data_IF_399934771962
#
_entry.id   IF_399934771962
#
_cell.length_a   1.000
_cell.length_b   1.000
_cell.length_c   1.000
_cell.angle_alpha   90.00
_cell.angle_beta   90.00
_cell.angle_gamma   90.00
#
_symmetry.space_group_name_H-M   'P 1'
#
loop_
_entity.id
_entity.type
_entity.pdbx_description
1 polymer ?
#
# COMPACT_ATOMS: atom_id res chain seq x y z
N UNK A 1 42.37 17.17 -53.33
CA UNK A 1 42.13 15.94 -52.77
C UNK A 1 42.47 16.27 -51.40
N UNK A 2 41.62 17.51 -50.50
CA UNK A 2 41.69 17.86 -49.56
C UNK A 2 39.91 18.08 -48.82
N UNK A 3 39.36 17.65 -48.85
CA UNK A 3 37.68 17.83 -48.75
C UNK A 3 37.70 16.49 -47.94
N UNK A 4 37.88 15.30 -48.34
CA UNK A 4 37.17 14.01 -48.09
C UNK A 4 37.52 13.65 -46.76
N UNK A 5 38.78 13.98 -46.65
CA UNK A 5 39.71 13.88 -44.87
C UNK A 5 39.43 14.89 -43.80
N UNK A 6 38.38 16.17 -44.04
CA UNK A 6 38.02 16.98 -43.41
C UNK A 6 36.43 16.54 -42.54
N UNK A 7 35.48 16.10 -43.87
CA UNK A 7 34.21 15.30 -43.44
C UNK A 7 34.33 13.92 -42.43
N UNK A 8 34.76 13.16 -43.27
CA UNK A 8 35.77 12.21 -42.24
C UNK A 8 35.86 12.04 -40.24
N UNK A 9 36.87 13.50 -40.33
CA UNK A 9 37.26 13.73 -39.11
C UNK A 9 35.92 14.40 -38.22
N UNK A 10 35.30 14.90 -38.93
CA UNK A 10 33.85 15.66 -38.52
C UNK A 10 32.62 14.49 -37.89
N UNK A 11 32.46 13.60 -38.41
CA UNK A 11 31.60 12.62 -38.29
C UNK A 11 32.00 11.50 -37.35
N UNK A 12 33.55 11.30 -37.07
CA UNK A 12 34.14 10.48 -35.99
C UNK A 12 33.43 11.37 -34.78
N UNK A 13 33.75 12.54 -34.67
CA UNK A 13 33.82 13.85 -33.14
C UNK A 13 32.17 13.62 -33.06
N UNK A 14 30.83 13.94 -34.01
CA UNK A 14 30.11 13.83 -33.76
C UNK A 14 29.80 11.67 -32.91
N UNK A 15 30.14 11.15 -33.88
CA UNK A 15 29.77 9.73 -32.83
C UNK A 15 30.71 9.18 -32.18
N UNK A 16 31.62 9.85 -31.54
CA UNK A 16 32.17 9.76 -30.04
C UNK A 16 31.39 10.57 -29.26
N UNK A 17 31.14 11.63 -29.58
CA UNK A 17 29.74 12.84 -28.87
C UNK A 17 28.38 11.96 -28.56
N UNK A 18 27.79 11.57 -29.27
CA UNK A 18 26.91 10.52 -29.31
C UNK A 18 26.99 9.42 -28.60
N UNK A 19 27.60 8.72 -28.21
CA UNK A 19 28.21 7.79 -27.54
C UNK A 19 28.58 8.07 -26.02
N UNK A 20 29.56 9.48 -25.95
CA UNK A 20 29.66 9.48 -24.57
C UNK A 20 28.08 9.97 -23.73
N UNK A 21 27.41 10.84 -24.40
CA UNK A 21 26.12 11.40 -23.95
C UNK A 21 25.07 9.72 -23.91
N UNK A 22 25.35 9.11 -24.32
CA UNK A 22 24.50 7.54 -24.07
C UNK A 22 25.29 7.02 -22.96
N UNK A 23 26.72 6.87 -23.00
CA UNK A 23 27.35 6.42 -21.53
C UNK A 23 26.66 7.07 -20.60
N UNK A 24 26.97 8.61 -20.16
CA UNK A 24 26.36 9.53 -18.98
C UNK A 24 24.79 9.02 -19.32
N UNK A 25 23.94 9.08 -19.78
CA UNK A 25 22.43 8.61 -19.64
C UNK A 25 22.49 7.66 -19.33
N UNK A 26 23.34 6.85 -19.23
CA UNK A 26 22.95 5.02 -19.01
C UNK A 26 23.86 5.57 -17.24
N UNK A 27 24.70 5.78 -17.47
CA UNK A 27 25.31 5.49 -15.73
C UNK A 27 24.59 6.80 -15.22
N UNK A 28 23.60 7.99 -15.30
CA UNK A 28 22.51 8.39 -14.68
C UNK A 28 21.56 7.23 -14.41
N UNK A 29 21.08 6.72 -14.99
CA UNK A 29 20.05 5.80 -14.87
C UNK A 29 20.85 4.78 -14.13
N UNK A 30 21.55 4.43 -13.70
CA UNK A 30 22.17 3.44 -13.28
C UNK A 30 22.44 4.20 -11.65
N UNK A 31 22.89 4.79 -11.81
CA UNK A 31 23.00 5.74 -10.07
C UNK A 31 21.71 5.85 -9.75
N UNK A 32 20.77 5.82 -10.33
CA UNK A 32 18.92 6.69 -10.16
C UNK A 32 18.22 5.16 -9.46
N UNK A 33 19.08 3.89 -10.19
CA UNK A 33 17.87 2.49 -10.17
C UNK A 33 19.15 1.98 -8.74
N UNK A 34 20.31 2.57 -8.08
CA UNK A 34 21.07 1.86 -7.53
C UNK A 34 20.73 2.48 -5.92
N UNK A 35 20.65 4.18 -5.97
CA UNK A 35 20.68 5.25 -5.04
C UNK A 35 19.75 4.81 -3.64
N UNK A 36 20.26 4.55 -2.44
CA UNK A 36 19.51 4.36 -1.24
C UNK A 36 18.42 4.58 -0.99
N UNK A 37 17.14 4.26 -1.12
CA UNK A 37 15.92 4.59 -0.72
C UNK A 37 15.99 5.44 0.80
N UNK A 38 15.53 6.51 1.57
CA UNK A 38 15.50 6.91 2.74
C UNK A 38 14.63 6.44 3.66
N UNK A 39 14.92 5.83 4.67
CA UNK A 39 13.80 4.94 5.76
C UNK A 39 13.00 6.01 5.91
N UNK A 40 12.06 5.23 6.57
CA UNK A 40 10.54 6.26 6.81
C UNK A 40 10.89 5.31 8.36
N UNK A 41 10.79 7.08 9.67
CA UNK A 41 10.41 6.42 10.87
C UNK A 41 9.46 6.53 10.87
N UNK A 42 8.39 5.04 10.90
CA UNK A 42 6.99 4.84 11.57
C UNK A 42 7.13 4.59 12.98
N UNK A 43 6.09 5.93 13.63
CA UNK A 43 5.97 5.61 15.05
C UNK A 43 4.50 4.81 14.80
N UNK A 44 4.94 3.52 15.45
CA UNK A 44 3.94 2.14 15.62
C UNK A 44 3.41 3.13 16.89
N UNK A 45 2.46 3.47 16.87
CA UNK A 45 1.48 3.88 18.13
C UNK A 45 0.89 2.81 18.86
N UNK A 46 2.01 2.67 20.27
CA UNK A 46 1.58 2.08 21.16
C UNK A 46 0.25 1.99 22.08
N UNK A 47 -0.57 3.08 21.35
CA UNK A 47 -1.72 3.21 22.50
C UNK A 47 -2.23 2.08 23.36
N UNK A 48 -2.01 2.15 24.54
CA UNK A 48 -2.62 1.33 25.65
C UNK A 48 -4.05 2.42 25.30
N UNK A 49 -5.34 1.93 25.09
CA UNK A 49 -5.85 2.65 25.10
C UNK A 49 -7.45 2.68 26.49
N UNK A 50 -7.31 3.65 27.15
CA UNK A 50 -8.10 3.23 28.06
C UNK A 50 -9.45 2.85 27.66
N UNK A 51 -9.73 1.77 28.16
CA UNK A 51 -11.17 0.89 28.26
C UNK A 51 -12.39 1.74 28.69
N UNK A 52 -13.15 2.99 27.52
CA UNK A 52 -13.94 3.09 27.29
C UNK A 52 -14.82 1.41 27.65
N UNK A 53 -15.96 2.28 28.35
CA UNK A 53 -16.98 1.06 28.23
C UNK A 53 -17.45 0.75 26.82
N UNK A 54 -17.33 -0.45 26.49
CA UNK A 54 -17.47 -1.29 25.02
C UNK A 54 -17.65 -2.63 25.27
N UNK A 55 -18.73 -2.74 23.94
CA UNK A 55 -18.78 -4.59 23.69
C UNK A 55 -18.34 -4.81 22.39
N UNK A 56 -17.62 -6.19 22.44
CA UNK A 56 -16.55 -6.37 21.68
C UNK A 56 -16.98 -7.79 20.66
N UNK A 57 -17.13 -7.58 19.38
CA UNK A 57 -17.75 -8.65 18.53
C UNK A 57 -16.80 -9.02 17.62
N UNK A 58 -16.55 -10.38 17.45
CA UNK A 58 -15.82 -10.73 16.37
C UNK A 58 -16.79 -11.43 15.26
N UNK A 59 -15.97 -10.58 13.37
CA UNK A 59 -16.85 -10.99 12.96
C UNK A 59 -15.81 -11.59 11.86
N UNK A 60 -16.60 -13.16 11.02
CA UNK A 60 -15.85 -13.63 10.53
C UNK A 60 -16.11 -13.20 8.90
N UNK A 61 -15.28 -13.73 7.83
CA UNK A 61 -15.56 -13.00 6.54
C UNK A 61 -14.92 -13.98 5.78
N UNK A 62 -15.26 -13.99 4.39
CA UNK A 62 -14.54 -15.23 3.61
C UNK A 62 -13.12 -14.26 2.60
N UNK A 63 -12.42 -14.41 1.96
CA UNK A 63 -11.37 -13.92 1.14
C UNK A 63 -12.57 -13.34 -0.10
N UNK A 64 -13.37 -14.52 -0.66
CA UNK A 64 -14.24 -13.68 -1.76
C UNK A 64 -14.91 -12.14 -1.73
N UNK A 65 -15.92 -12.51 -0.32
CA UNK A 65 -16.47 -11.11 0.51
C UNK A 65 -15.21 -10.10 0.38
N UNK A 66 -14.08 -9.91 0.95
CA UNK A 66 -12.66 -9.40 1.47
C UNK A 66 -11.96 -8.64 0.26
N UNK A 67 -12.16 -9.53 -0.86
CA UNK A 67 -11.94 -9.05 -2.08
C UNK A 67 -12.98 -8.35 -2.68
N UNK A 68 -13.92 -8.36 -2.90
CA UNK A 68 -15.35 -7.62 -3.29
C UNK A 68 -14.93 -6.24 -2.98
N UNK A 69 -14.90 -6.31 -1.78
CA UNK A 69 -14.74 -5.05 -0.67
C UNK A 69 -13.79 -4.37 -0.92
N UNK A 70 -12.82 -4.92 -0.88
CA UNK A 70 -11.21 -4.10 -1.11
C UNK A 70 -11.52 -3.69 -2.57
N UNK A 71 -11.64 -4.05 -3.35
CA UNK A 71 -11.75 -3.99 -5.15
C UNK A 71 -12.32 -2.68 -5.24
N UNK A 72 -14.00 -2.98 -4.46
CA UNK A 72 -15.44 -2.52 -4.70
C UNK A 72 -14.25 -0.46 -4.06
N UNK A 73 -13.21 -0.34 -3.28
CA UNK A 73 -13.00 1.04 -2.65
C UNK A 73 -12.09 1.32 -3.50
N UNK A 74 -10.77 0.16 -3.59
CA UNK A 74 -9.80 0.68 -4.93
C UNK A 74 -10.58 1.20 -5.92
N UNK A 75 -11.65 0.74 -6.87
CA UNK A 75 -12.62 1.45 -7.90
C UNK A 75 -12.68 2.83 -8.02
N UNK A 76 -13.39 3.10 -6.40
CA UNK A 76 -13.53 4.05 -5.98
C UNK A 76 -12.56 5.00 -5.79
N UNK A 77 -11.38 5.06 -5.05
CA UNK A 77 -10.65 5.68 -5.06
C UNK A 77 -9.46 6.14 -6.27
N UNK A 78 -9.67 5.34 -7.23
CA UNK A 78 -8.86 5.15 -8.63
C UNK A 78 -9.68 5.53 -9.45
N UNK A 79 -11.15 6.02 -9.08
CA UNK A 79 -12.07 6.34 -10.60
C UNK A 79 -11.35 7.60 -10.95
N UNK A 80 -10.50 8.19 -10.40
CA UNK A 80 -10.70 10.06 -11.18
C UNK A 80 -8.61 9.80 -11.85
N UNK A 81 -7.79 8.58 -11.89
CA UNK A 81 -6.88 8.28 -12.11
C UNK A 81 -6.80 7.30 -13.51
N UNK A 82 -5.93 7.14 -14.14
CA UNK A 82 -5.42 6.48 -14.93
C UNK A 82 -4.86 4.98 -15.01
N UNK A 83 -4.57 4.89 -12.79
CA UNK A 83 -4.21 3.76 -12.79
C UNK A 83 -5.29 2.51 -12.44
N UNK A 84 -4.98 1.29 -12.77
CA UNK A 84 -5.71 0.53 -12.81
C UNK A 84 -5.20 -0.58 -11.76
N UNK A 85 -5.45 -0.89 -10.48
CA UNK A 85 -4.63 -1.81 -9.73
C UNK A 85 -6.23 -2.36 -9.10
N UNK A 86 -6.02 -4.22 -8.77
CA UNK A 86 -6.64 -4.67 -8.26
C UNK A 86 -6.17 -5.53 -6.96
N UNK A 87 -6.49 -6.14 -5.91
CA UNK A 87 -6.58 -7.02 -5.46
C UNK A 87 -7.08 -8.56 -5.24
N UNK A 88 -6.05 -9.35 -4.73
CA UNK A 88 -6.76 -10.69 -5.12
C UNK A 88 -5.82 -11.27 -3.38
N UNK A 89 -7.42 -11.54 -3.08
CA UNK A 89 -6.90 -12.95 -1.91
C UNK A 89 -6.73 -14.48 -2.11
N UNK A 90 -5.72 -14.73 -2.13
CA UNK A 90 -5.40 -16.37 -2.51
C UNK A 90 -4.89 -16.87 -1.82
N UNK A 91 -3.58 -17.18 -2.17
CA UNK A 91 -2.15 -18.10 -1.03
C UNK A 91 -2.14 -16.90 -0.20
N UNK A 92 -1.96 -15.64 -0.98
CA UNK A 92 -1.30 -14.82 -0.23
C UNK A 92 -2.39 -13.39 -0.59
N UNK A 93 -1.33 -12.20 -0.57
CA UNK A 93 -2.37 -10.79 -0.91
C UNK A 93 -1.56 -10.39 -2.25
N UNK A 94 -2.26 -10.68 -3.08
CA UNK A 94 -1.61 -10.25 -4.31
C UNK A 94 -2.48 -8.94 -5.33
N UNK A 95 -1.17 -7.41 -5.72
CA UNK A 95 -2.14 -6.54 -5.92
C UNK A 95 -1.22 -6.73 -7.82
N UNK A 96 -2.14 -6.46 -8.25
CA UNK A 96 -2.68 -7.00 -9.84
C UNK A 96 -2.65 -5.16 -10.05
N UNK A 97 -2.09 -4.84 -11.23
CA UNK A 97 -1.36 -3.09 -11.67
C UNK A 97 -1.21 -3.46 -12.90
N UNK A 98 -1.40 -2.26 -13.62
CA UNK A 98 -0.12 -1.25 -14.95
C UNK A 98 0.58 -0.62 -14.57
N UNK A 99 1.69 -0.21 -15.00
CA UNK A 99 2.40 0.94 -14.53
C UNK A 99 2.26 1.93 -15.88
N UNK A 100 2.83 2.72 -16.05
CA UNK A 100 2.75 3.67 -17.52
C UNK A 100 4.19 3.65 -17.65
N UNK A 101 4.92 3.11 -18.96
CA UNK A 101 6.01 3.12 -19.35
C UNK A 101 6.26 3.87 -20.79
N UNK A 102 6.70 5.19 -20.90
CA UNK A 102 6.83 5.84 -22.04
C UNK A 102 5.28 6.07 -22.51
N UNK A 103 5.03 5.32 -23.46
CA UNK A 103 3.95 5.15 -24.82
C UNK A 103 3.10 3.81 -24.49
N UNK A 104 3.31 3.34 -23.56
CA UNK A 104 2.85 1.74 -23.62
C UNK A 104 2.71 1.37 -21.81
N UNK A 105 1.68 0.06 -21.43
CA UNK A 105 1.87 -0.11 -20.06
C UNK A 105 2.52 -1.08 -20.00
N UNK A 106 2.80 -1.57 -18.79
CA UNK A 106 3.92 -2.78 -18.02
C UNK A 106 2.67 -3.80 -17.19
N UNK A 107 2.35 -4.79 -17.43
CA UNK A 107 2.19 -5.78 -16.28
C UNK A 107 2.41 -5.80 -14.85
N UNK A 108 1.72 -4.74 -13.75
CA UNK A 108 2.78 -5.47 -12.28
C UNK A 108 1.79 -6.78 -11.82
N UNK A 109 2.29 -7.30 -11.15
CA UNK A 109 2.03 -8.30 -10.20
C UNK A 109 2.85 -8.11 -8.81
N UNK A 110 2.59 -8.24 -7.62
CA UNK A 110 3.09 -8.26 -6.16
C UNK A 110 2.48 -8.97 -5.39
N UNK A 111 3.45 -9.99 -4.65
CA UNK A 111 3.06 -10.55 -3.65
C UNK A 111 3.48 -10.31 -2.39
N UNK A 112 2.02 -10.55 -1.51
CA UNK A 112 2.57 -10.33 -0.05
C UNK A 112 2.03 -11.07 0.66
N UNK A 113 3.19 -11.26 2.15
CA UNK A 113 2.18 -12.14 3.47
C UNK A 113 2.07 -11.23 3.79
N UNK A 114 0.82 -11.78 5.12
CA UNK A 114 -0.37 -10.78 5.74
C UNK A 114 0.80 -11.50 6.87
N UNK A 115 1.03 -10.20 7.60
CA UNK A 115 1.21 -10.47 8.96
C UNK A 115 0.54 -9.67 10.49
N UNK A 116 -0.47 -10.17 10.95
CA UNK A 116 -1.06 -9.59 11.98
C UNK A 116 -0.09 -9.13 13.52
N UNK A 117 -0.46 -7.74 13.50
CA UNK A 117 0.03 -7.02 14.48
C UNK A 117 -0.26 -7.58 15.70
N UNK A 118 0.73 -7.43 17.02
CA UNK A 118 -0.31 -6.92 18.23
C UNK A 118 -1.22 -6.45 18.78
N UNK A 119 -1.26 -5.04 17.65
CA UNK A 119 -2.18 -3.74 17.74
C UNK A 119 -3.19 -4.22 16.95
N UNK A 120 -3.26 -5.35 16.77
CA UNK A 120 -4.83 -5.32 15.76
C UNK A 120 -4.52 -4.85 14.25
N UNK A 121 -3.33 -4.82 13.67
CA UNK A 121 -2.71 -3.66 12.36
C UNK A 121 -2.54 -4.74 11.37
N UNK A 122 -2.06 -4.57 10.02
CA UNK A 122 -1.58 -5.72 9.93
C UNK A 122 -0.59 -5.07 8.92
N UNK A 123 0.43 -5.91 8.72
CA UNK A 123 1.29 -5.79 7.75
C UNK A 123 1.78 -6.55 6.72
N UNK A 124 1.88 -5.76 5.68
CA UNK A 124 1.92 -6.79 4.69
C UNK A 124 3.42 -6.79 4.14
N UNK A 125 4.05 -8.11 3.89
CA UNK A 125 5.83 -8.08 3.84
C UNK A 125 5.67 -9.00 1.92
N UNK A 126 6.43 -7.95 1.70
CA UNK A 126 6.65 -8.51 0.25
C UNK A 126 7.71 -9.51 -0.44
N UNK A 127 6.97 -10.84 -0.62
CA UNK A 127 7.32 -12.23 -1.19
C UNK A 127 7.92 -11.65 -2.68
N UNK A 128 7.15 -11.33 -3.76
CA UNK A 128 7.35 -11.50 -4.93
C UNK A 128 6.60 -9.69 -5.66
N UNK A 129 7.91 -9.21 -6.52
CA UNK A 129 7.30 -7.88 -7.50
C UNK A 129 7.84 -8.36 -8.73
N UNK A 130 6.88 -8.37 -9.55
CA UNK A 130 7.35 -8.85 -11.21
C UNK A 130 6.48 -7.47 -11.74
N UNK A 131 7.34 -6.64 -12.67
CA UNK A 131 6.98 -6.01 -13.89
C UNK A 131 7.13 -6.23 -15.05
N UNK A 132 6.17 -7.00 -15.87
CA UNK A 132 6.39 -7.57 -17.33
C UNK A 132 7.98 -8.59 -17.13
N UNK A 133 9.04 -8.12 -18.07
CA UNK A 133 9.97 -8.76 -17.90
C UNK A 133 11.32 -7.85 -17.74
N UNK A 134 10.65 -6.95 -17.13
CA UNK A 134 11.57 -6.14 -16.94
C UNK A 134 12.21 -6.75 -15.14
N UNK A 135 13.82 -6.50 -14.92
CA UNK A 135 14.53 -6.60 -13.54
C UNK A 135 14.66 -5.28 -13.11
N UNK A 136 13.84 -4.61 -12.31
CA UNK A 136 13.55 -4.03 -11.50
C UNK A 136 14.00 -4.01 -10.04
N UNK A 137 14.92 -3.37 -9.17
CA UNK A 137 14.99 -3.45 -7.61
C UNK A 137 13.60 -3.60 -7.15
N UNK A 138 12.70 -4.16 -6.43
CA UNK A 138 11.94 -4.16 -5.77
C UNK A 138 11.46 -3.10 -5.01
N UNK A 139 12.30 -2.54 -3.93
CA UNK A 139 12.59 -0.95 -3.57
C UNK A 139 11.99 0.28 -4.38
N UNK A 140 12.26 -0.32 -6.02
CA UNK A 140 12.25 0.99 -6.60
C UNK A 140 10.92 0.85 -7.69
N UNK A 141 10.01 -0.24 -6.95
CA UNK A 141 9.07 -0.29 -8.15
C UNK A 141 7.98 0.04 -6.29
N UNK A 142 8.22 -0.41 -5.62
CA UNK A 142 7.29 -0.12 -4.54
C UNK A 142 7.25 1.10 -4.15
N UNK A 143 8.78 2.31 -4.42
CA UNK A 143 9.03 3.75 -4.42
C UNK A 143 7.94 4.25 -5.41
N UNK A 144 7.29 4.13 -6.54
CA UNK A 144 7.08 4.21 -7.55
C UNK A 144 5.41 4.08 -7.20
N UNK A 145 5.14 2.62 -6.62
CA UNK A 145 3.81 2.65 -6.40
C UNK A 145 3.42 4.02 -4.97
N UNK A 146 4.58 3.96 -3.92
CA UNK A 146 4.35 5.30 -3.00
C UNK A 146 3.98 6.38 -3.67
N UNK A 147 4.73 6.59 -4.61
CA UNK A 147 4.46 8.08 -5.08
C UNK A 147 3.37 8.41 -6.13
N UNK A 148 2.77 7.29 -6.42
CA UNK A 148 1.74 7.60 -8.09
C UNK A 148 0.30 6.51 -7.29
N UNK A 149 0.64 5.48 -6.52
CA UNK A 149 -0.76 5.27 -6.16
C UNK A 149 -1.57 5.83 -4.80
N UNK A 150 -2.73 6.80 -4.89
CA UNK A 150 -3.29 7.21 -4.06
C UNK A 150 -3.72 6.61 -2.45
N UNK A 151 -2.85 6.49 -1.74
CA UNK A 151 -3.40 5.68 -0.50
C UNK A 151 -4.41 6.32 0.30
N UNK A 152 -5.12 5.92 1.18
CA UNK A 152 -5.57 6.40 2.31
C UNK A 152 -4.43 6.73 3.48
N UNK A 153 -4.74 7.51 4.65
CA UNK A 153 -3.82 8.22 5.54
C UNK A 153 -3.37 6.74 6.31
N UNK A 154 -4.37 5.82 6.37
CA UNK A 154 -4.18 4.65 7.38
C UNK A 154 -3.30 3.38 6.55
N UNK A 155 -3.18 3.73 5.04
CA UNK A 155 -1.93 2.60 4.37
C UNK A 155 -0.72 3.50 3.93
N UNK A 156 0.07 3.18 4.76
CA UNK A 156 1.59 3.55 4.81
C UNK A 156 2.54 2.52 3.59
N UNK A 157 2.99 2.87 2.75
CA UNK A 157 3.89 2.01 1.96
C UNK A 157 5.17 2.46 2.59
N UNK A 158 6.10 1.19 2.92
CA UNK A 158 7.69 1.38 2.79
C UNK A 158 8.41 0.81 2.28
N UNK A 159 9.14 1.47 1.08
CA UNK A 159 9.93 1.15 0.42
C UNK A 159 11.46 0.43 0.57
N UNK A 160 11.56 1.39 2.07
CA UNK A 160 12.98 0.54 2.13
C UNK A 160 13.06 -0.59 2.84
N UNK A 161 11.95 -0.91 3.13
CA UNK A 161 11.54 -2.62 4.38
C UNK A 161 11.29 -3.14 3.65
N UNK A 162 10.29 -2.79 2.09
CA UNK A 162 9.36 -3.84 1.43
C UNK A 162 8.60 -4.03 2.17
N UNK A 163 7.49 -3.22 2.61
CA UNK A 163 6.69 -3.47 3.61
C UNK A 163 5.46 -2.73 3.24
N UNK A 164 4.16 -3.02 3.56
CA UNK A 164 3.23 -2.08 3.40
C UNK A 164 2.31 -1.97 4.70
N UNK A 165 2.21 -1.22 5.61
CA UNK A 165 1.51 -1.19 6.85
C UNK A 165 -0.27 -0.28 6.65
N UNK A 166 -0.94 -1.53 6.66
CA UNK A 166 -2.45 -1.61 6.89
C UNK A 166 -2.74 -1.16 8.54
N UNK A 167 -2.92 0.31 8.80
CA UNK A 167 -3.17 1.11 9.88
C UNK A 167 -4.55 0.07 9.89
N UNK A 168 -5.80 -0.69 10.73
CA UNK A 168 -7.05 -1.10 10.06
C UNK A 168 -7.58 -0.23 11.20
N UNK A 169 -6.95 -0.19 12.73
CA UNK A 169 -7.34 0.74 13.97
C UNK A 169 -7.31 1.70 13.77
N UNK A 170 -6.97 2.40 13.12
CA UNK A 170 -6.63 4.09 12.06
C UNK A 170 -7.91 4.61 11.23
N UNK A 171 -8.76 3.74 11.00
CA UNK A 171 -9.41 4.03 9.99
C UNK A 171 -10.80 4.36 10.77
N UNK A 172 -10.77 5.66 10.19
CA UNK A 172 -12.00 6.63 10.45
C UNK A 172 -13.28 5.85 9.79
N UNK A 173 -14.10 5.63 10.95
CA UNK A 173 -15.55 4.85 10.58
C UNK A 173 -16.32 6.08 11.20
N UNK A 174 -17.16 6.12 10.53
CA UNK A 174 -18.57 6.91 11.16
C UNK A 174 -19.34 6.85 12.10
N UNK A 175 -19.12 5.59 12.29
CA UNK A 175 -20.20 4.95 13.99
C UNK A 175 -19.03 4.92 15.12
N UNK A 176 -17.96 5.71 15.26
CA UNK A 176 -17.30 5.41 16.20
C UNK A 176 -16.67 4.27 16.23
N UNK A 177 -16.95 3.34 15.66
CA UNK A 177 -16.24 1.82 16.09
C UNK A 177 -14.78 2.08 15.93
N UNK A 178 -14.24 0.67 16.71
CA UNK A 178 -12.71 0.45 16.46
C UNK A 178 -12.42 -1.18 15.70
N UNK A 179 -12.05 -0.69 14.76
CA UNK A 179 -11.91 -2.18 14.08
C UNK A 179 -10.13 -2.74 14.34
N UNK A 180 -10.18 -3.95 14.72
CA UNK A 180 -9.24 -4.52 14.65
C UNK A 180 -9.00 -6.04 13.83
N UNK A 181 -7.80 -6.88 13.42
CA UNK A 181 -7.55 -7.87 13.15
C UNK A 181 -7.45 -8.68 13.57
N UNK A 182 -8.45 -9.99 13.95
CA UNK A 182 -8.31 -10.88 14.65
C UNK A 182 -7.40 -11.88 14.08
N UNK A 183 -7.57 -12.39 12.99
CA UNK A 183 -6.82 -12.75 12.80
C UNK A 183 -7.22 -12.88 10.64
N UNK A 184 -5.86 -13.60 10.41
CA UNK A 184 -5.85 -13.16 8.54
C UNK A 184 -4.85 -14.54 8.15
N UNK A 185 -5.65 -15.44 7.92
CA UNK A 185 -5.02 -17.10 7.34
C UNK A 185 -5.99 -16.82 5.76
N UNK A 186 -4.97 -16.13 5.20
CA UNK A 186 -5.91 -16.16 3.48
C UNK A 186 -5.68 -17.34 2.43
N UNK A 187 -4.63 -18.37 3.33
CA UNK A 187 -4.45 -19.40 2.83
C UNK A 187 -5.71 -21.02 2.63
N UNK A 188 -5.78 -20.63 4.86
CA UNK A 188 -7.10 -21.22 5.35
C UNK A 188 -8.63 -20.82 5.44
N UNK A 189 -8.31 -19.67 4.28
CA UNK A 189 -10.02 -18.58 4.01
C UNK A 189 -10.44 -18.36 5.55
N UNK A 190 -9.47 -17.98 6.43
CA UNK A 190 -10.11 -17.70 7.99
C UNK A 190 -9.56 -16.11 8.28
N UNK A 191 -10.34 -15.46 8.29
CA UNK A 191 -10.18 -13.95 8.20
C UNK A 191 -11.49 -13.54 9.62
N UNK A 192 -10.70 -12.83 10.25
CA UNK A 192 -11.56 -12.69 11.51
C UNK A 192 -11.18 -10.94 11.57
N UNK A 193 -11.93 -10.26 12.09
CA UNK A 193 -12.12 -9.21 12.45
C UNK A 193 -12.75 -8.53 14.38
N UNK A 194 -12.13 -8.16 15.11
CA UNK A 194 -12.85 -7.61 16.07
C UNK A 194 -13.27 -6.19 16.00
N UNK A 195 -14.64 -5.39 15.81
CA UNK A 195 -15.28 -4.58 16.15
C UNK A 195 -15.69 -4.59 17.52
N UNK A 196 -14.96 -2.82 17.97
CA UNK A 196 -15.49 -3.02 19.56
C UNK A 196 -16.32 -1.65 18.84
N UNK A 197 -17.54 -1.38 19.99
CA UNK A 197 -18.71 -0.79 19.55
C UNK A 197 -18.73 -0.10 21.18
N UNK A 198 -18.54 1.01 21.86
CA UNK A 198 -18.24 1.98 22.71
C UNK A 198 -19.71 2.35 22.91
N UNK A 199 -20.22 2.22 24.24
CA UNK A 199 -21.92 1.97 24.68
C UNK A 199 -22.18 3.89 24.49
N UNK A 200 -21.20 4.39 24.72
CA UNK A 200 -21.50 6.10 23.98
C UNK A 200 -22.51 6.18 22.42
N UNK A 201 -21.82 5.38 21.91
CA UNK A 201 -22.24 5.59 20.57
C UNK A 201 -23.79 4.68 20.89
N UNK A 202 -23.97 4.13 21.51
CA UNK A 202 -25.45 2.94 21.35
C UNK A 202 -26.48 3.83 22.17
N UNK A 203 -25.90 4.96 22.83
CA UNK A 203 -26.89 6.19 23.36
C UNK A 203 -27.02 5.58 24.98
N UNK A 204 -26.34 4.39 25.58
CA UNK A 204 -26.72 3.53 26.36
C UNK A 204 -26.54 4.63 28.27
N UNK A 205 -25.61 5.55 27.86
CA UNK A 205 -24.90 6.48 29.30
C UNK A 205 -26.39 7.46 29.46
N UNK A 206 -26.96 8.01 28.18
CA UNK A 206 -28.28 8.93 28.26
C UNK A 206 -28.99 8.25 28.83
N UNK A 207 -29.56 6.70 28.75
CA UNK A 207 -30.71 6.31 29.28
C UNK A 207 -29.86 6.09 31.10
N UNK A 208 -28.88 5.67 31.16
CA UNK A 208 -28.54 5.54 32.75
C UNK A 208 -29.07 7.20 33.76
N UNK A 209 -27.97 8.07 32.81
CA UNK A 209 -28.39 9.84 33.36
C UNK A 209 -29.82 9.88 33.36
N UNK A 210 -31.10 9.85 32.59
CA UNK A 210 -32.30 9.64 32.42
C UNK A 210 -32.55 8.85 33.41
N UNK A 211 -32.52 7.97 33.74
CA UNK A 211 -33.06 6.54 34.77
C UNK A 211 -32.77 7.03 35.99
N UNK A 212 -31.46 7.38 36.50
CA UNK A 212 -31.24 8.43 37.65
C UNK A 212 -31.77 9.31 37.99
N UNK A 213 -31.74 10.42 37.04
CA UNK A 213 -32.68 11.40 37.20
C UNK A 213 -34.60 11.15 37.52
N UNK A 214 -34.65 10.38 37.12
CA UNK A 214 -36.23 9.59 37.44
C UNK A 214 -36.77 9.15 38.77
N UNK A 215 -34.65 8.78 38.83
CA UNK A 215 -35.29 7.96 40.81
C UNK A 215 -34.70 8.72 41.43
N UNK A 216 -34.21 9.81 41.67
CA UNK A 216 -34.21 10.80 42.42
C UNK A 216 -35.02 12.02 42.40
N UNK A 217 -36.75 12.19 42.01
CA UNK A 217 -37.40 12.55 41.86
C UNK A 217 -38.72 11.65 42.83
#
# INVERSE_FOLDING_TARGET
MNESKQTNKDWKKRFYLLITINAIILFILAIYLYTPIPKKDLEIASDQYKSEESSQFVVRTTKQNLNNLVNAYLDKVLSNTEHQFSINLDEDVQLFGELPVFSSTVPLLAHFEPIVQDNGDLVLKQKSISVGQLKLPNKKIMKYIDDYLPTPEWVIIDPSKEEVYVKITEMDIKSNFRIAVEQFDVEANNIAFKIEVPYKTLGIEVLEEQLKEEMEQ
#
